data_IF_303584983918
#
_entry.id   IF_303584983918
#
_cell.length_a   1.000
_cell.length_b   1.000
_cell.length_c   1.000
_cell.angle_alpha   90.00
_cell.angle_beta   90.00
_cell.angle_gamma   90.00
#
_symmetry.space_group_name_H-M   'P 1'
#
loop_
_entity.id
_entity.type
_entity.pdbx_description
1 polymer ?
#
# COMPACT_ATOMS: atom_id res chain seq x y z
N UNK A 1 -39.12 -21.65 -30.91
CA UNK A 1 -38.07 -20.74 -30.98
C UNK A 1 -37.82 -20.20 -29.86
N UNK A 2 -36.43 -20.61 -29.69
CA UNK A 2 -35.28 -20.17 -28.58
C UNK A 2 -34.45 -18.47 -28.97
N UNK A 3 -34.84 -17.88 -28.72
CA UNK A 3 -34.47 -16.49 -28.31
C UNK A 3 -32.66 -16.84 -28.11
N UNK A 4 -31.89 -16.98 -28.88
CA UNK A 4 -30.27 -16.55 -28.20
C UNK A 4 -29.63 -15.58 -27.50
N UNK A 5 -29.99 -15.33 -26.69
CA UNK A 5 -29.87 -14.78 -25.29
C UNK A 5 -28.43 -14.07 -25.08
N UNK A 6 -27.59 -13.80 -26.45
CA UNK A 6 -26.52 -13.07 -27.14
C UNK A 6 -26.00 -12.22 -25.91
N UNK A 7 -26.89 -11.74 -24.41
CA UNK A 7 -26.58 -10.87 -23.15
C UNK A 7 -24.89 -10.42 -23.10
N UNK A 8 -23.69 -11.73 -23.35
CA UNK A 8 -22.53 -11.65 -23.08
C UNK A 8 -21.56 -10.47 -24.53
N UNK A 9 -22.26 -10.63 -25.52
CA UNK A 9 -21.94 -10.26 -26.61
C UNK A 9 -21.63 -8.45 -26.72
N UNK A 10 -23.14 -8.17 -25.54
CA UNK A 10 -23.05 -6.60 -25.66
C UNK A 10 -21.80 -6.34 -24.46
N UNK A 11 -21.05 -4.62 -24.87
CA UNK A 11 -20.68 -3.84 -23.79
C UNK A 11 -18.67 -4.05 -23.61
N UNK A 12 -18.15 -4.80 -24.37
CA UNK A 12 -16.76 -4.63 -24.04
C UNK A 12 -16.06 -3.62 -24.67
N UNK A 13 -15.98 -2.38 -25.13
CA UNK A 13 -15.22 -2.01 -25.83
C UNK A 13 -13.90 -2.50 -26.20
N UNK A 14 -13.19 -2.98 -27.20
CA UNK A 14 -11.83 -3.30 -27.57
C UNK A 14 -10.59 -2.68 -26.65
N UNK A 15 -11.06 -1.55 -26.14
CA UNK A 15 -10.35 -0.49 -25.63
C UNK A 15 -10.39 -0.99 -24.29
N UNK A 16 -11.59 -1.69 -23.82
CA UNK A 16 -11.58 -2.18 -22.30
C UNK A 16 -10.65 -2.97 -22.10
N UNK A 17 -11.00 -4.06 -22.95
CA UNK A 17 -9.85 -5.74 -22.79
C UNK A 17 -8.24 -4.88 -22.98
N UNK A 18 -8.13 -4.36 -23.94
CA UNK A 18 -6.45 -3.66 -24.09
C UNK A 18 -6.24 -2.99 -22.31
N UNK A 19 -7.18 -1.84 -22.05
CA UNK A 19 -6.67 -1.66 -20.68
C UNK A 19 -6.56 -2.39 -19.37
N UNK A 20 -7.40 -3.69 -19.27
CA UNK A 20 -7.69 -4.81 -18.98
C UNK A 20 -5.89 -5.61 -18.65
N UNK A 21 -6.10 -5.52 -20.19
CA UNK A 21 -4.58 -6.60 -20.58
C UNK A 21 -3.28 -6.15 -19.92
N UNK A 22 -3.15 -4.26 -20.24
CA UNK A 22 -2.24 -3.90 -19.25
C UNK A 22 -1.99 -3.82 -18.06
N UNK A 23 -3.23 -3.40 -17.43
CA UNK A 23 -3.35 -3.39 -16.07
C UNK A 23 -2.98 -5.10 -15.33
N UNK A 24 -3.78 -5.75 -15.63
CA UNK A 24 -3.22 -7.22 -15.28
C UNK A 24 -1.34 -7.27 -15.58
N UNK A 25 -1.08 -7.20 -16.72
CA UNK A 25 0.47 -6.89 -16.85
C UNK A 25 1.75 -5.85 -15.87
N UNK A 26 1.08 -5.23 -16.05
CA UNK A 26 1.60 -3.98 -15.09
C UNK A 26 1.48 -4.91 -13.36
N UNK A 27 -0.08 -5.30 -13.04
CA UNK A 27 -0.04 -6.03 -11.69
C UNK A 27 1.15 -7.19 -11.21
N UNK A 28 1.12 -7.36 -12.36
CA UNK A 28 2.41 -9.06 -12.01
C UNK A 28 3.53 -8.85 -12.44
N UNK A 29 4.17 -7.89 -12.90
CA UNK A 29 4.96 -7.25 -13.26
C UNK A 29 5.94 -6.33 -12.66
N UNK A 30 5.39 -5.37 -12.04
CA UNK A 30 6.02 -4.25 -11.71
C UNK A 30 6.57 -5.54 -10.22
N UNK A 31 7.81 -4.25 -9.97
CA UNK A 31 8.58 -4.51 -8.37
C UNK A 31 7.74 -4.49 -7.26
N UNK A 32 8.01 -5.37 -6.49
CA UNK A 32 7.14 -5.18 -5.20
C UNK A 32 7.97 -6.13 -4.40
N UNK A 33 7.94 -5.50 -2.71
CA UNK A 33 8.65 -6.08 -2.15
C UNK A 33 7.60 -6.70 -1.16
N UNK A 34 7.77 -7.92 -0.35
CA UNK A 34 7.07 -8.94 0.69
C UNK A 34 7.64 -8.93 1.84
N UNK A 35 6.49 -9.34 2.90
CA UNK A 35 6.38 -9.36 4.11
C UNK A 35 6.93 -8.59 4.74
N UNK A 36 6.44 -7.87 4.41
CA UNK A 36 7.25 -5.71 5.00
C UNK A 36 6.59 -5.64 6.30
N UNK A 37 7.77 -5.26 7.38
CA UNK A 37 7.21 -4.35 8.11
C UNK A 37 7.82 -3.10 8.27
N UNK A 38 6.67 -1.95 8.55
CA UNK A 38 7.16 -1.11 7.90
C UNK A 38 7.11 -0.09 9.51
N UNK A 39 8.01 1.20 10.01
CA UNK A 39 7.86 1.47 11.33
C UNK A 39 7.70 2.82 10.64
N UNK A 40 7.17 3.97 11.23
CA UNK A 40 7.33 5.41 11.52
C UNK A 40 8.19 5.57 12.78
N UNK A 41 9.22 6.62 12.97
CA UNK A 41 9.28 7.33 14.13
C UNK A 41 9.06 8.58 13.83
N UNK A 42 9.64 9.70 15.08
CA UNK A 42 8.96 10.98 14.82
C UNK A 42 9.91 11.60 15.88
N UNK A 43 10.84 12.51 16.18
CA UNK A 43 11.45 13.25 16.93
C UNK A 43 10.85 13.85 18.30
N UNK A 44 11.15 13.57 19.26
CA UNK A 44 10.54 13.72 20.78
C UNK A 44 9.76 15.12 20.70
N UNK A 45 8.20 15.20 21.33
CA UNK A 45 7.12 16.16 21.04
C UNK A 45 6.86 15.98 19.92
N UNK A 46 6.77 14.94 19.01
CA UNK A 46 5.42 14.60 17.69
C UNK A 46 5.11 13.39 18.34
N UNK A 47 3.91 13.18 18.27
CA UNK A 47 3.23 11.82 18.01
C UNK A 47 2.54 11.29 16.87
N UNK A 48 2.28 10.33 16.31
CA UNK A 48 1.86 9.92 15.49
C UNK A 48 0.16 9.31 15.61
N UNK A 49 -0.69 10.26 15.00
CA UNK A 49 -2.28 9.88 15.64
C UNK A 49 -2.84 8.81 14.73
N UNK A 50 -2.60 8.62 13.47
CA UNK A 50 -3.71 7.90 12.46
C UNK A 50 -2.47 7.38 11.26
N UNK A 51 -2.31 6.50 11.19
CA UNK A 51 -1.69 5.47 9.53
C UNK A 51 -2.91 5.75 8.90
N UNK A 52 -3.17 6.58 7.69
CA UNK A 52 -3.97 6.87 6.87
C UNK A 52 -3.32 6.41 5.09
N UNK A 53 -3.08 4.58 5.39
CA UNK A 53 -2.06 4.28 3.95
C UNK A 53 -3.43 3.45 3.39
N UNK A 54 -3.36 3.81 1.93
CA UNK A 54 -3.67 3.53 0.96
C UNK A 54 -2.77 2.17 0.61
N UNK A 55 -2.92 0.86 1.46
CA UNK A 55 -1.87 0.14 0.25
C UNK A 55 -3.31 -0.65 -0.93
N UNK A 56 -2.52 -0.33 -1.67
CA UNK A 56 -2.75 -1.11 -3.48
C UNK A 56 -4.60 -1.85 -3.28
N UNK A 57 -5.60 -0.55 -4.06
CA UNK A 57 -6.73 -1.07 -3.18
C UNK A 57 -7.04 -2.31 -4.23
N UNK A 58 -6.21 -3.15 -4.55
CA UNK A 58 -6.38 -4.22 -5.96
C UNK A 58 -6.38 -5.72 -5.43
N UNK A 59 -5.83 -5.86 -3.88
CA UNK A 59 -5.94 -7.89 -3.40
C UNK A 59 -5.95 -8.08 -2.35
N UNK A 60 -6.21 -6.91 -1.61
CA UNK A 60 -6.57 -6.98 0.21
C UNK A 60 -7.12 -6.38 0.72
N UNK A 61 -8.20 -6.29 1.55
CA UNK A 61 -8.85 -5.48 2.80
C UNK A 61 -8.04 -6.34 3.91
N UNK A 62 -6.48 -6.25 4.08
CA UNK A 62 -6.04 -6.94 5.27
C UNK A 62 -5.94 -5.63 5.91
N UNK A 63 -6.60 -5.50 7.34
CA UNK A 63 -6.26 -4.38 8.24
C UNK A 63 -4.66 -4.67 8.64
N UNK A 64 -4.32 -3.43 8.40
CA UNK A 64 -2.55 -3.67 8.97
C UNK A 64 -2.69 -3.90 10.26
N UNK A 65 -1.90 -5.05 10.62
CA UNK A 65 -2.02 -5.42 11.64
C UNK A 65 -1.01 -4.95 12.16
N UNK A 66 -1.37 -4.27 13.94
CA UNK A 66 -0.01 -3.70 14.74
C UNK A 66 1.15 -5.09 15.11
N UNK A 67 2.11 -4.45 14.33
CA UNK A 67 3.07 -4.74 15.17
C UNK A 67 3.50 -4.77 16.59
N UNK A 68 3.89 -5.50 17.86
CA UNK A 68 3.69 -5.63 19.25
C UNK A 68 4.77 -4.66 19.18
N UNK A 69 6.18 -4.47 18.43
CA UNK A 69 7.64 -3.78 18.02
C UNK A 69 6.91 -1.82 18.04
N UNK A 70 5.74 -1.53 17.48
CA UNK A 70 5.00 -0.66 17.48
C UNK A 70 5.62 -0.21 15.84
N UNK A 71 5.19 -1.13 14.67
CA UNK A 71 4.94 -1.14 13.80
C UNK A 71 3.66 -1.58 12.99
N UNK A 72 3.42 -1.83 11.47
CA UNK A 72 2.56 -3.01 11.05
C UNK A 72 3.03 -3.42 9.86
N UNK A 73 2.39 -4.74 9.62
CA UNK A 73 2.73 -5.75 9.13
C UNK A 73 2.09 -5.79 7.59
N UNK A 74 2.63 -5.78 6.58
CA UNK A 74 2.17 -5.32 5.60
C UNK A 74 2.43 -6.88 4.22
N UNK A 75 1.75 -7.58 3.90
CA UNK A 75 2.25 -8.97 2.53
C UNK A 75 2.76 -8.25 1.64
N UNK A 76 2.94 -6.92 1.12
CA UNK A 76 3.30 -6.41 -0.12
C UNK A 76 3.47 -4.89 -0.32
N UNK A 77 4.16 -4.19 -0.58
CA UNK A 77 4.23 -3.08 -0.89
C UNK A 77 5.23 -2.87 -2.67
N UNK A 78 4.53 -2.16 -2.76
CA UNK A 78 4.75 -1.92 -4.82
C UNK A 78 5.08 -0.56 -4.91
N UNK A 79 5.94 0.13 -5.91
CA UNK A 79 5.87 1.09 -6.40
C UNK A 79 5.08 2.50 -6.62
N UNK A 80 4.25 1.51 -6.48
CA UNK A 80 2.42 2.97 -6.32
C UNK A 80 2.02 2.68 -4.72
N UNK A 81 2.91 2.19 -4.12
CA UNK A 81 2.01 2.49 -2.42
C UNK A 81 1.83 3.54 -1.85
N UNK A 82 1.21 4.07 -1.24
CA UNK A 82 1.34 5.25 -0.61
C UNK A 82 1.15 5.13 0.74
N UNK A 83 2.14 5.71 1.08
CA UNK A 83 1.71 5.86 3.17
C UNK A 83 1.84 7.43 3.52
N UNK A 84 0.34 7.42 4.07
CA UNK A 84 0.29 8.75 4.90
C UNK A 84 0.18 8.87 6.68
N UNK A 85 0.92 9.66 6.98
CA UNK A 85 0.81 9.86 8.66
C UNK A 85 0.34 11.17 8.70
N UNK A 86 -0.38 11.08 9.92
CA UNK A 86 -0.62 12.19 10.73
C UNK A 86 -0.17 12.46 11.90
N UNK A 87 1.01 13.30 11.79
CA UNK A 87 1.78 13.56 12.95
C UNK A 87 1.07 14.79 13.61
N UNK A 88 1.37 15.22 15.10
CA UNK A 88 0.85 16.39 15.66
C UNK A 88 1.73 16.57 17.00
N UNK A 89 1.58 17.49 17.37
CA UNK A 89 2.77 18.37 18.54
C UNK A 89 1.82 18.13 19.35
N UNK A 90 2.77 16.88 20.64
CA UNK A 90 2.16 16.61 21.96
C UNK A 90 2.69 17.39 22.84
N UNK A 91 4.11 17.44 22.82
CA UNK A 91 4.57 18.31 23.97
C UNK A 91 5.41 19.60 22.93
N UNK A 92 5.69 20.78 24.01
CA UNK A 92 7.06 21.24 23.33
C UNK A 92 7.93 20.99 22.38
N UNK A 93 8.54 21.56 21.47
CA UNK A 93 9.67 20.39 20.83
C UNK A 93 10.63 21.29 21.49
N UNK A 94 11.80 20.21 21.57
CA UNK A 94 12.87 20.50 22.43
C UNK A 94 13.92 21.12 21.74
N UNK A 95 13.64 21.15 19.99
CA UNK A 95 14.55 21.51 19.27
C UNK A 95 14.38 22.57 18.29
N UNK A 96 14.84 23.10 17.32
CA UNK A 96 14.47 24.09 16.27
C UNK A 96 14.01 22.93 15.03
N UNK A 97 14.82 22.15 14.77
CA UNK A 97 14.05 21.09 13.77
C UNK A 97 13.17 19.88 14.32
N UNK A 98 12.26 19.34 13.32
CA UNK A 98 11.64 18.18 13.72
C UNK A 98 12.21 16.85 12.71
N UNK A 99 12.02 16.15 13.39
CA UNK A 99 12.25 14.60 12.06
C UNK A 99 11.62 13.83 11.99
N UNK A 100 11.39 12.95 10.82
CA UNK A 100 10.31 11.97 10.78
C UNK A 100 11.44 11.08 9.97
N UNK A 101 11.15 9.67 10.45
CA UNK A 101 11.78 8.45 9.98
C UNK A 101 10.81 7.47 9.46
N UNK A 102 10.67 7.04 8.41
CA UNK A 102 10.30 5.90 8.18
C UNK A 102 10.97 4.58 7.48
N UNK A 103 11.25 3.81 7.97
CA UNK A 103 11.61 2.41 7.73
C UNK A 103 11.16 1.19 7.78
N UNK A 104 11.47 0.61 6.34
CA UNK A 104 10.61 -0.51 5.83
C UNK A 104 11.62 -1.67 5.55
N UNK A 105 11.46 -2.93 6.81
CA UNK A 105 12.10 -4.18 6.34
C UNK A 105 11.36 -4.85 5.33
N UNK A 106 11.90 -5.53 4.44
CA UNK A 106 11.19 -6.57 4.09
C UNK A 106 12.24 -7.77 2.85
N UNK A 107 11.12 -8.33 2.65
CA UNK A 107 12.08 -9.17 1.40
C UNK A 107 12.26 -9.07 0.12
N UNK A 108 13.06 -8.86 -0.89
CA UNK A 108 13.47 -8.95 -2.07
C UNK A 108 12.18 -10.25 -2.90
N UNK A 109 12.05 -10.13 -3.77
CA UNK A 109 11.39 -11.28 -4.92
C UNK A 109 12.34 -12.66 -4.56
N UNK A 110 12.97 -12.45 -4.30
CA UNK A 110 14.45 -13.75 -4.46
C UNK A 110 14.36 -13.89 -2.65
N UNK A 111 14.36 -13.34 -1.50
CA UNK A 111 13.52 -13.88 -0.62
C UNK A 111 15.00 -13.12 0.45
N UNK A 112 15.45 -12.62 -0.24
CA UNK A 112 16.55 -11.95 0.94
C UNK A 112 16.20 -10.36 1.19
N UNK A 113 16.92 -10.34 2.52
CA UNK A 113 16.68 -9.26 3.58
C UNK A 113 16.96 -7.88 2.82
#
# INVERSE_FOLDING_TARGET
MCADLDWWKSDVAPQDGEALHFDIARAVTKAAAYGCVVQARVSRGLCIDRHLSRWSQTASRHPAVPDPRGGFLVPRIDCDAVFGFSIYVDEDLPARYAYFQLAVLHHNAEGIR
#
